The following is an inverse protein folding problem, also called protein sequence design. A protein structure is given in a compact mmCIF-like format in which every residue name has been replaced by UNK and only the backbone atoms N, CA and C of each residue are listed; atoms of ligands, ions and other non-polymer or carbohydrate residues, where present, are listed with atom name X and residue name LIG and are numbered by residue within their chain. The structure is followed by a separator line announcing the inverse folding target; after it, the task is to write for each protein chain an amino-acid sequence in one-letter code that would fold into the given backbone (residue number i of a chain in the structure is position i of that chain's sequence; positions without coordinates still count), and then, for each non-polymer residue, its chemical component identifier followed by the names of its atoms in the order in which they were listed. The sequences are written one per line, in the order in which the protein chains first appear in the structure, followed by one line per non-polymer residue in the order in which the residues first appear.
data_IF_085629195260
#
_entry.id   IF_085629195260
#
_cell.length_a   1.000
_cell.length_b   1.000
_cell.length_c   1.000
_cell.angle_alpha   90.00
_cell.angle_beta   90.00
_cell.angle_gamma   90.00
#
_symmetry.space_group_name_H-M   'P 1'
#
loop_
_entity.id
_entity.type
_entity.pdbx_description
1 polymer ?
#
# COMPACT_ATOMS: atom_id res chain seq x y z
N UNK A 1 5.09 -30.90 -0.67
CA UNK A 1 4.47 -30.87 -0.77
C UNK A 1 5.15 -29.49 -1.31
N UNK A 2 5.32 -29.94 -0.76
CA UNK A 2 5.36 -28.67 -1.33
C UNK A 2 4.94 -27.37 -2.08
N UNK A 3 4.39 -27.93 -3.33
CA UNK A 3 3.89 -26.83 -3.84
C UNK A 3 2.52 -25.97 -3.30
N UNK A 4 2.10 -26.60 -2.29
CA UNK A 4 1.65 -25.61 -1.10
C UNK A 4 2.59 -24.31 -0.49
N UNK A 5 3.58 -24.99 -0.51
CA UNK A 5 4.40 -23.59 0.09
C UNK A 5 4.83 -22.73 -0.64
N UNK A 6 4.40 -23.15 -2.51
CA UNK A 6 5.01 -22.43 -3.33
C UNK A 6 3.80 -21.53 -3.13
N UNK A 7 2.55 -21.61 -2.93
CA UNK A 7 1.42 -20.88 -3.32
C UNK A 7 1.57 -20.24 -2.09
N UNK A 8 1.74 -20.53 -0.85
CA UNK A 8 1.92 -19.71 0.02
C UNK A 8 3.06 -18.58 0.16
N UNK A 9 3.70 -19.04 -0.68
CA UNK A 9 5.19 -17.95 -1.04
C UNK A 9 4.20 -16.81 -1.54
N UNK A 10 3.34 -16.36 -1.88
CA UNK A 10 2.72 -15.40 -2.55
C UNK A 10 2.67 -14.58 -1.83
N UNK A 11 3.07 -13.35 -2.22
CA UNK A 11 2.97 -11.96 -1.35
C UNK A 11 1.90 -11.45 -0.98
N UNK A 12 1.43 -11.33 -0.05
CA UNK A 12 -0.37 -10.81 0.23
C UNK A 12 0.10 -9.59 0.57
N UNK A 13 -0.21 -8.48 -0.54
CA UNK A 13 -0.28 -7.33 -0.01
C UNK A 13 -1.50 -6.28 0.29
N UNK A 14 -1.81 -5.30 0.63
CA UNK A 14 -2.76 -4.53 1.28
C UNK A 14 -1.84 -2.91 0.07
N UNK A 15 -2.47 -2.51 -0.87
CA UNK A 15 -3.00 -1.46 -1.45
C UNK A 15 -3.13 -0.26 -1.05
N UNK A 16 -2.56 1.01 -0.74
CA UNK A 16 -2.91 2.20 -0.20
C UNK A 16 -2.55 3.46 -1.69
N UNK A 17 -3.68 3.81 -1.57
CA UNK A 17 -3.58 5.52 -2.43
C UNK A 17 -4.30 6.55 -1.70
N UNK A 18 -3.72 7.70 -2.57
CA UNK A 18 -3.77 8.71 -1.91
C UNK A 18 -4.08 9.94 -2.84
N UNK A 19 -5.25 10.40 -2.66
CA UNK A 19 -5.34 11.71 -3.65
C UNK A 19 -5.22 13.13 -2.97
N UNK A 20 -4.47 13.97 -3.19
CA UNK A 20 -4.57 15.11 -2.63
C UNK A 20 -4.72 16.43 -3.85
N UNK A 21 -5.07 17.40 -3.30
CA UNK A 21 -5.18 18.79 -3.77
C UNK A 21 -3.66 19.47 -3.86
N UNK A 22 -2.65 19.18 -3.68
CA UNK A 22 -1.19 19.61 -3.37
C UNK A 22 -0.74 19.02 -4.58
N UNK A 23 -1.15 17.69 -5.01
CA UNK A 23 -0.54 16.69 -5.75
C UNK A 23 -0.75 16.98 -6.89
N UNK A 24 -0.25 16.36 -8.35
CA UNK A 24 0.04 16.33 -9.54
C UNK A 24 -0.94 15.55 -9.82
N UNK A 25 -1.81 15.61 -11.42
CA UNK A 25 -1.98 14.61 -11.96
C UNK A 25 -1.25 13.32 -11.52
N UNK A 26 -0.35 13.01 -11.94
CA UNK A 26 1.10 11.89 -12.33
C UNK A 26 0.85 11.34 -10.83
N UNK A 27 1.00 12.46 -9.87
CA UNK A 27 1.42 11.37 -8.74
C UNK A 27 0.26 11.02 -7.36
N UNK A 28 -1.37 11.37 -8.05
CA UNK A 28 -2.57 11.42 -7.61
C UNK A 28 -2.55 10.27 -7.59
N UNK A 29 -3.47 9.05 -6.56
CA UNK A 29 -4.13 7.98 -6.96
C UNK A 29 -5.51 8.00 -7.12
N UNK A 30 -6.49 6.84 -8.49
CA UNK A 30 -7.57 7.05 -8.35
C UNK A 30 -7.81 5.68 -8.56
N UNK A 31 -9.32 5.46 -8.86
CA UNK A 31 -9.98 3.95 -8.70
C UNK A 31 -9.14 3.34 -9.94
N UNK A 32 -9.05 4.09 -11.06
CA UNK A 32 -8.59 3.05 -12.50
C UNK A 32 -6.98 2.76 -11.80
N UNK A 33 -5.83 3.79 -11.41
CA UNK A 33 -5.15 3.29 -11.17
C UNK A 33 -4.90 2.39 -10.07
N UNK A 34 -5.47 2.39 -9.01
CA UNK A 34 -5.43 1.75 -7.55
C UNK A 34 -5.49 -0.31 -8.67
N UNK A 35 -6.75 -0.12 -9.47
CA UNK A 35 -7.25 -1.33 -10.37
C UNK A 35 -6.28 -1.77 -11.08
N UNK A 36 -5.62 -0.75 -11.88
CA UNK A 36 -4.33 -1.04 -12.70
C UNK A 36 -3.21 -1.82 -11.65
N UNK A 37 -3.10 -1.32 -10.56
CA UNK A 37 -1.66 -1.70 -9.82
C UNK A 37 -2.03 -2.81 -9.16
N UNK A 38 -3.42 -3.51 -8.78
CA UNK A 38 -3.79 -4.96 -8.23
C UNK A 38 -3.56 -5.81 -9.60
N UNK A 39 -3.57 -5.59 -10.51
CA UNK A 39 -3.60 -6.18 -12.09
C UNK A 39 -2.12 -6.45 -12.28
N UNK A 40 -1.06 -5.18 -11.86
CA UNK A 40 0.29 -5.61 -11.64
C UNK A 40 0.65 -6.56 -11.08
N UNK A 41 0.19 -6.35 -9.79
CA UNK A 41 0.64 -7.18 -8.74
C UNK A 41 0.12 -8.82 -9.09
N UNK A 42 -0.98 -8.85 -9.78
CA UNK A 42 -1.44 -10.13 -9.71
C UNK A 42 -0.83 -11.13 -10.93
N UNK A 43 -0.03 -10.11 -11.67
CA UNK A 43 0.33 -10.73 -12.82
C UNK A 43 2.31 -10.66 -12.51
N UNK A 44 2.47 -10.02 -10.82
CA UNK A 44 3.56 -10.50 -10.27
C UNK A 44 3.59 -11.45 -9.45
N UNK A 45 2.49 -12.38 -9.42
CA UNK A 45 2.61 -13.29 -8.54
C UNK A 45 1.88 -13.18 -6.92
N UNK A 46 1.64 -11.96 -7.10
CA UNK A 46 1.12 -11.30 -5.69
C UNK A 46 -0.43 -11.24 -5.79
N UNK A 47 -0.80 -11.11 -4.17
CA UNK A 47 -2.75 -11.32 -4.10
C UNK A 47 -2.70 -9.82 -3.16
N UNK A 48 -3.91 -9.68 -3.66
CA UNK A 48 -4.08 -8.17 -3.14
C UNK A 48 -5.10 -8.35 -2.13
N UNK A 49 -4.80 -8.38 -0.89
CA UNK A 49 -6.02 -8.86 -0.11
C UNK A 49 -6.22 -7.28 0.74
N UNK A 50 -6.25 -6.45 0.72
CA UNK A 50 -6.93 -5.13 0.78
C UNK A 50 -6.52 -4.22 0.11
N UNK A 51 -7.67 -3.03 0.07
CA UNK A 51 -7.31 -1.77 -0.16
C UNK A 51 -7.19 -0.51 0.42
N UNK A 52 -6.41 0.32 0.56
CA UNK A 52 -7.13 1.71 1.46
C UNK A 52 -7.25 2.86 0.51
N UNK A 53 -7.91 3.90 0.42
CA UNK A 53 -7.90 5.12 -0.31
C UNK A 53 -8.46 6.21 0.64
N UNK A 54 -6.95 6.87 0.63
CA UNK A 54 -7.28 8.57 1.07
C UNK A 54 -7.47 9.67 0.69
N UNK A 55 -8.33 10.82 1.29
CA UNK A 55 -8.42 12.17 0.31
C UNK A 55 -7.95 13.22 1.23
N UNK A 56 -6.63 13.84 0.95
CA UNK A 56 -6.25 14.58 1.98
C UNK A 56 -5.87 15.76 1.06
N UNK A 57 -5.67 17.00 1.66
CA UNK A 57 -5.51 18.28 1.21
C UNK A 57 -3.81 17.83 0.39
N UNK A 58 -2.67 17.37 1.36
CA UNK A 58 -1.60 17.36 1.18
C UNK A 58 -1.48 16.37 1.46
N UNK A 59 -0.19 15.38 1.25
CA UNK A 59 0.38 14.51 2.41
C UNK A 59 1.04 14.86 3.14
N UNK A 60 0.79 13.76 4.39
CA UNK A 60 1.85 14.13 5.49
C UNK A 60 3.23 14.01 5.11
N UNK A 61 4.16 14.83 5.90
CA UNK A 61 5.75 15.00 5.45
C UNK A 61 5.90 13.65 5.49
N UNK A 62 5.76 13.16 6.96
CA UNK A 62 6.37 11.92 8.05
C UNK A 62 6.44 10.50 7.01
N UNK A 63 4.69 10.05 6.81
CA UNK A 63 4.45 9.43 6.68
C UNK A 63 3.74 9.07 5.36
N UNK A 64 3.30 9.94 4.99
CA UNK A 64 2.90 10.74 2.99
C UNK A 64 1.06 9.48 3.20
N UNK A 65 0.88 9.14 4.39
CA UNK A 65 -1.09 9.52 4.28
C UNK A 65 -0.73 9.21 6.29
N UNK A 66 -1.92 10.09 7.10
CA UNK A 66 -2.26 10.38 7.76
C UNK A 66 -1.80 9.67 8.87
N UNK A 67 -1.26 9.90 10.42
CA UNK A 67 -1.39 8.74 10.97
C UNK A 67 -2.50 7.92 11.80
N UNK A 68 -3.81 8.34 11.64
CA UNK A 68 -5.22 7.41 11.56
C UNK A 68 -5.22 6.91 10.45
N UNK A 69 -5.25 7.24 9.27
CA UNK A 69 -4.59 6.21 7.77
C UNK A 69 -3.99 5.11 7.94
N UNK A 70 -2.72 5.35 8.57
CA UNK A 70 -1.70 4.83 9.11
C UNK A 70 -2.06 3.19 9.65
N UNK A 71 -2.39 4.12 11.12
CA UNK A 71 -2.93 2.76 12.00
C UNK A 71 -4.20 1.95 11.51
N UNK A 72 -4.93 2.45 10.55
CA UNK A 72 -6.19 1.70 9.61
C UNK A 72 -5.44 0.64 9.04
N UNK A 73 -4.56 1.15 8.17
CA UNK A 73 -3.64 0.23 7.42
C UNK A 73 -2.50 -0.87 8.25
N UNK A 74 -2.34 -0.59 9.06
CA UNK A 74 -1.11 -1.83 9.93
C UNK A 74 -2.62 -2.81 10.44
N UNK A 75 -3.68 -1.72 10.73
CA UNK A 75 -4.48 -3.15 11.69
C UNK A 75 -4.88 -4.30 10.39
N UNK A 76 -5.47 -3.60 9.11
CA UNK A 76 -6.08 -4.65 7.95
C UNK A 76 -4.48 -5.81 7.45
N UNK A 77 -3.55 -5.35 7.70
CA UNK A 77 -2.61 -5.53 7.77
C UNK A 77 -2.18 -7.10 8.08
N UNK A 78 -2.13 -6.76 9.46
CA UNK A 78 -2.42 -7.52 10.61
C UNK A 78 -3.54 -8.50 10.53
N UNK A 79 -4.82 -8.48 10.60
CA UNK A 79 -6.07 -8.96 10.24
C UNK A 79 -6.48 -9.81 8.59
N UNK A 80 -5.42 -9.02 7.96
CA UNK A 80 -5.14 -9.91 6.49
C UNK A 80 -4.40 -10.90 6.20
N UNK A 81 -3.31 -10.81 7.12
CA UNK A 81 -1.93 -11.27 7.15
C UNK A 81 -0.77 -11.33 5.93
N UNK A 82 -0.99 -9.88 6.11
CA UNK A 82 -0.34 -9.46 4.66
C UNK A 82 1.17 -9.15 4.82
N UNK A 83 1.83 -9.23 4.47
CA UNK A 83 3.33 -9.37 4.01
C UNK A 83 4.00 -8.49 3.70
N UNK A 84 3.14 -7.13 2.87
CA UNK A 84 3.89 -6.31 2.30
C UNK A 84 2.56 -5.00 1.83
N UNK A 85 2.73 -4.05 1.78
CA UNK A 85 1.94 -2.91 1.57
C UNK A 85 2.75 -1.80 0.25
N UNK A 86 1.92 -1.43 -0.84
CA UNK A 86 2.13 -1.30 -1.70
C UNK A 86 1.61 0.27 -2.46
N UNK A 87 2.16 1.36 -2.32
CA UNK A 87 1.51 2.54 -2.07
C UNK A 87 1.50 2.94 -3.60
N UNK A 88 -0.02 3.61 -3.86
CA UNK A 88 -0.38 3.95 -5.70
C UNK A 88 0.43 5.72 -5.67
N UNK A 89 1.08 5.87 -4.82
CA UNK A 89 1.94 7.22 -5.03
C UNK A 89 3.68 7.13 -4.79
N UNK A 90 4.41 8.19 -5.58
CA UNK A 90 5.77 7.94 -5.66
C UNK A 90 5.88 8.52 -3.89
N UNK A 91 6.74 7.90 -3.23
CA UNK A 91 7.27 8.01 -1.57
C UNK A 91 8.71 8.56 -1.95
N UNK A 92 8.68 9.58 -0.83
CA UNK A 92 10.49 9.59 -0.38
C UNK A 92 11.03 8.62 0.06
N UNK A 93 12.18 8.45 -0.10
CA UNK A 93 12.83 6.95 0.94
C UNK A 93 12.70 7.06 2.22
N UNK A 94 12.51 8.60 2.70
CA UNK A 94 12.45 8.59 4.57
C UNK A 94 11.17 8.29 4.60
N UNK A 95 9.89 8.80 3.64
CA UNK A 95 8.74 8.59 4.08
C UNK A 95 8.61 6.99 3.82
N UNK A 96 9.33 6.44 3.14
CA UNK A 96 9.04 5.06 2.80
C UNK A 96 9.71 4.24 4.04
N UNK A 97 10.96 4.48 4.43
CA UNK A 97 11.31 4.14 5.42
C UNK A 97 10.63 4.47 6.96
N UNK A 98 9.49 5.09 7.29
CA UNK A 98 9.32 5.77 8.44
C UNK A 98 7.83 4.63 8.13
N UNK A 99 7.42 4.77 7.01
CA UNK A 99 5.86 4.07 7.01
C UNK A 99 5.86 2.58 6.97
N UNK A 100 6.97 2.09 6.63
CA UNK A 100 7.29 0.59 6.76
C UNK A 100 7.86 -0.05 8.30
N UNK A 101 8.35 0.87 8.93
CA UNK A 101 8.73 0.69 10.43
C UNK A 101 7.39 0.79 11.27
N UNK A 102 6.07 2.12 10.93
CA UNK A 102 5.36 2.12 11.41
C UNK A 102 4.21 0.56 11.05
N UNK A 103 4.32 0.68 10.21
CA UNK A 103 3.10 -0.60 9.57
C UNK A 103 3.44 -1.93 10.03
N UNK A 104 4.94 -2.23 10.21
CA UNK A 104 5.99 -3.51 10.48
C UNK A 104 6.10 -4.31 9.83
N UNK A 105 5.93 -4.06 8.20
CA UNK A 105 5.92 -5.04 6.73
C UNK A 105 6.87 -3.49 5.65
N UNK A 106 7.48 -4.45 4.58
CA UNK A 106 7.95 -3.77 3.64
C UNK A 106 6.73 -2.94 2.86
N UNK A 107 7.09 -1.60 2.40
CA UNK A 107 6.35 -0.91 2.02
C UNK A 107 7.04 -0.80 0.52
#
# INVERSE_FOLDING_TARGET
MTENETKQAKNRAVLVGLNAHSLSAEENADDTSMEELADLLETAGGVCVGTVFQNKDAPDPRTFIGEGKAAEVKELVGAMGADMVVVDNPLSPSQQRVLSEELGVQV
#
